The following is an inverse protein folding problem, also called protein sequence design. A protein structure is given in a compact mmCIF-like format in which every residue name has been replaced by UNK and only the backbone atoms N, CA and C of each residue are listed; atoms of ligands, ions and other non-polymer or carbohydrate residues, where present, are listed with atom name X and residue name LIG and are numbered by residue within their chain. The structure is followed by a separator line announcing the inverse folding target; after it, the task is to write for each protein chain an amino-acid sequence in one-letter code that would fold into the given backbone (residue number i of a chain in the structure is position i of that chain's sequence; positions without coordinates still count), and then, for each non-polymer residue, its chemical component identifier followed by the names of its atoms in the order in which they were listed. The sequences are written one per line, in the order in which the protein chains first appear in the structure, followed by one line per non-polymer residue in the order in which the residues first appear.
data_IF_747336350155
#
_entry.id   IF_747336350155
#
_cell.length_a   1.000
_cell.length_b   1.000
_cell.length_c   1.000
_cell.angle_alpha   90.00
_cell.angle_beta   90.00
_cell.angle_gamma   90.00
#
_symmetry.space_group_name_H-M   'P 1'
#
loop_
_entity.id
_entity.type
_entity.pdbx_description
1 polymer ?
#
# COMPACT_ATOMS: atom_id res chain seq x y z
N UNK A 1 -19.80 8.76 5.07
CA UNK A 1 -20.44 9.20 6.04
C UNK A 1 -21.88 8.12 6.58
N UNK A 2 -21.92 7.40 6.67
CA UNK A 2 -22.86 6.35 6.89
C UNK A 2 -24.03 6.64 7.54
N UNK A 3 -23.68 7.72 8.29
CA UNK A 3 -25.27 7.81 9.50
C UNK A 3 -26.24 9.34 9.00
N UNK A 4 -25.72 9.30 7.58
CA UNK A 4 -26.31 10.56 6.76
C UNK A 4 -27.18 10.28 5.64
N UNK A 5 -26.50 8.86 4.79
CA UNK A 5 -27.30 8.31 3.76
C UNK A 5 -28.44 7.83 3.92
N UNK A 6 -28.88 8.59 2.16
CA UNK A 6 -30.50 8.63 1.91
C UNK A 6 -31.27 10.12 2.64
N UNK A 7 -30.49 10.33 3.59
CA UNK A 7 -31.30 11.89 4.66
C UNK A 7 -31.14 12.95 3.48
N UNK A 8 -31.05 13.22 2.23
CA UNK A 8 -30.64 14.87 1.59
C UNK A 8 -30.32 15.39 2.76
N UNK A 9 -28.92 15.00 3.64
CA UNK A 9 -28.33 16.02 4.46
C UNK A 9 -26.94 16.03 4.26
N UNK A 10 -26.43 15.53 3.48
CA UNK A 10 -25.10 15.88 3.50
C UNK A 10 -24.71 16.55 2.69
N UNK A 11 -23.24 17.25 3.21
CA UNK A 11 -22.55 18.39 2.11
C UNK A 11 -21.50 17.60 1.15
N UNK A 12 -21.87 17.86 -0.04
CA UNK A 12 -21.58 17.51 -1.33
C UNK A 12 -20.49 18.29 -1.37
N UNK A 13 -19.49 19.26 -1.19
CA UNK A 13 -18.67 20.04 -1.37
C UNK A 13 -17.10 19.43 -1.56
N UNK A 14 -16.92 18.28 -0.53
CA UNK A 14 -15.63 17.61 -0.55
C UNK A 14 -15.43 17.25 -1.65
N UNK A 15 -16.55 16.00 -2.18
CA UNK A 15 -16.85 15.30 -3.85
C UNK A 15 -16.29 16.53 -4.73
N UNK A 16 -17.38 17.57 -4.75
CA UNK A 16 -17.18 18.55 -5.72
C UNK A 16 -15.83 19.43 -6.13
N UNK A 17 -15.10 19.58 -4.66
CA UNK A 17 -14.13 20.25 -4.77
C UNK A 17 -12.88 19.17 -5.51
N UNK A 18 -13.20 18.08 -5.15
CA UNK A 18 -12.22 16.79 -5.89
C UNK A 18 -12.95 16.18 -7.31
N UNK A 19 -13.72 16.87 -7.80
CA UNK A 19 -13.89 16.80 -9.41
C UNK A 19 -13.53 17.75 -9.66
N UNK A 20 -13.19 19.28 -9.06
CA UNK A 20 -12.87 20.73 -9.74
C UNK A 20 -11.26 20.57 -9.91
N UNK A 21 -10.73 19.48 -8.55
CA UNK A 21 -9.13 19.30 -9.08
C UNK A 21 -8.84 18.38 -10.12
N UNK A 22 -9.77 17.53 -10.58
CA UNK A 22 -9.35 16.24 -11.07
C UNK A 22 -9.95 17.02 -12.80
N UNK A 23 -10.52 17.95 -12.64
CA UNK A 23 -11.15 18.97 -14.27
C UNK A 23 -9.86 19.48 -14.55
N UNK A 24 -9.29 20.19 -13.49
CA UNK A 24 -8.03 21.08 -14.02
C UNK A 24 -6.74 20.28 -14.09
N UNK A 25 -6.53 18.89 -13.49
CA UNK A 25 -5.74 17.99 -13.81
C UNK A 25 -5.73 17.39 -15.17
N UNK A 26 -6.80 17.11 -15.91
CA UNK A 26 -7.59 16.88 -17.07
C UNK A 26 -7.07 18.03 -18.50
N UNK A 27 -6.96 19.29 -17.91
CA UNK A 27 -6.92 19.57 -18.37
C UNK A 27 -8.56 20.84 -19.39
N UNK A 28 -9.23 20.71 -18.44
CA UNK A 28 -10.60 20.70 -18.67
C UNK A 28 -10.74 22.02 -17.46
N UNK A 29 -9.51 23.14 -17.80
CA UNK A 29 -9.64 24.34 -16.95
C UNK A 29 -10.60 24.87 -16.75
N UNK A 30 -11.37 25.58 -18.02
CA UNK A 30 -12.42 26.58 -18.12
C UNK A 30 -13.93 25.76 -17.46
N UNK A 31 -13.73 24.73 -17.74
CA UNK A 31 -14.47 23.71 -16.64
C UNK A 31 -14.65 23.87 -15.28
N UNK A 32 -14.00 23.47 -14.67
CA UNK A 32 -13.15 23.56 -12.91
C UNK A 32 -13.71 24.78 -12.53
N UNK A 33 -13.11 25.81 -12.97
CA UNK A 33 -12.66 27.55 -12.87
C UNK A 33 -14.68 27.83 -12.90
N UNK A 34 -15.51 27.30 -13.90
CA UNK A 34 -16.89 27.73 -13.84
C UNK A 34 -17.50 27.00 -12.57
N UNK A 35 -17.15 25.82 -12.15
CA UNK A 35 -17.97 25.33 -11.41
C UNK A 35 -17.71 25.93 -9.68
N UNK A 36 -16.24 26.09 -9.73
CA UNK A 36 -15.67 26.58 -8.16
C UNK A 36 -16.09 27.44 -8.32
N UNK A 37 -16.18 28.78 -8.94
CA UNK A 37 -16.65 30.59 -8.93
C UNK A 37 -18.32 30.05 -8.44
N UNK A 38 -19.13 29.39 -9.27
CA UNK A 38 -20.24 28.79 -8.74
C UNK A 38 -20.40 28.34 -7.34
N UNK A 39 -19.57 27.31 -7.12
CA UNK A 39 -19.79 27.02 -5.27
C UNK A 39 -19.32 28.16 -4.72
N UNK A 40 -18.80 28.76 -4.85
CA UNK A 40 -18.56 30.43 -3.82
C UNK A 40 -19.12 31.31 -3.93
N UNK A 41 -19.87 31.24 -5.24
CA UNK A 41 -20.84 32.48 -5.04
C UNK A 41 -22.36 32.19 -4.19
N UNK A 42 -22.33 30.37 -4.34
CA UNK A 42 -23.39 29.78 -3.31
C UNK A 42 -23.05 29.90 -2.22
N UNK A 43 -21.76 29.82 -1.80
CA UNK A 43 -21.46 30.16 -0.12
C UNK A 43 -21.66 31.39 0.12
N UNK A 44 -21.42 32.29 -0.62
CA UNK A 44 -21.20 34.01 -0.36
C UNK A 44 -22.63 33.82 -0.14
N UNK A 45 -23.67 33.95 -0.92
CA UNK A 45 -25.27 33.78 -0.87
C UNK A 45 -25.42 33.83 0.67
N UNK A 46 -24.83 32.49 0.91
CA UNK A 46 -25.21 32.17 2.89
C UNK A 46 -26.43 30.70 2.30
N UNK A 47 -26.46 30.15 1.30
CA UNK A 47 -26.90 28.50 1.19
C UNK A 47 -25.88 28.08 1.14
N UNK A 48 -26.40 27.86 2.78
CA UNK A 48 -25.70 26.24 3.66
C UNK A 48 -26.22 25.28 3.95
N UNK A 49 -25.39 24.29 3.76
CA UNK A 49 -25.83 22.70 3.82
C UNK A 49 -25.37 23.02 6.11
N UNK A 50 -25.90 21.76 6.81
CA UNK A 50 -26.39 21.69 8.00
C UNK A 50 -24.51 22.19 8.85
N UNK A 51 -23.99 21.44 8.33
CA UNK A 51 -22.31 21.53 8.91
C UNK A 51 -21.99 23.15 8.62
N UNK A 52 -21.96 23.98 7.52
CA UNK A 52 -21.40 25.03 7.61
C UNK A 52 -22.47 25.97 7.67
N UNK A 53 -23.43 25.67 7.84
CA UNK A 53 -24.59 26.53 8.57
C UNK A 53 -24.84 27.64 9.71
N UNK A 54 -24.45 28.64 10.17
CA UNK A 54 -24.56 29.20 11.15
C UNK A 54 -25.62 30.81 10.87
N UNK A 55 -25.97 30.94 12.35
CA UNK A 55 -27.04 31.53 12.35
C UNK A 55 -26.37 32.76 12.20
N UNK A 56 -27.35 33.98 11.58
CA UNK A 56 -26.72 35.27 12.03
C UNK A 56 -26.00 35.39 10.68
N UNK A 57 -25.06 34.58 10.31
CA UNK A 57 -24.42 34.25 8.84
C UNK A 57 -25.06 34.03 7.79
N UNK A 58 -25.19 32.58 7.78
CA UNK A 58 -26.11 32.18 6.69
C UNK A 58 -27.90 32.65 6.83
N UNK A 59 -27.68 32.66 4.82
CA UNK A 59 -29.30 33.02 4.42
C UNK A 59 -30.54 32.10 4.48
N UNK A 60 -29.27 30.90 4.60
CA UNK A 60 -30.48 29.51 4.25
C UNK A 60 -29.57 28.22 4.73
N UNK A 61 -30.26 27.24 5.05
CA UNK A 61 -29.91 25.96 5.37
C UNK A 61 -30.68 25.10 4.45
N UNK A 62 -29.93 24.44 3.64
CA UNK A 62 -30.39 23.50 2.77
C UNK A 62 -30.00 22.14 2.75
N UNK A 63 -30.38 21.37 2.43
CA UNK A 63 -30.42 19.73 1.89
C UNK A 63 -29.09 19.52 0.70
N UNK A 64 -28.61 18.06 0.28
CA UNK A 64 -27.92 18.16 -0.51
C UNK A 64 -28.23 18.25 -2.17
N UNK A 65 -29.78 18.15 -2.39
CA UNK A 65 -30.31 18.59 -3.40
C UNK A 65 -30.21 19.68 -3.87
N UNK A 66 -30.79 20.45 -2.83
CA UNK A 66 -31.23 22.15 -3.10
C UNK A 66 -29.77 23.16 -3.10
N UNK A 67 -28.74 22.20 -2.19
CA UNK A 67 -27.30 22.96 -2.37
C UNK A 67 -26.75 22.79 -3.47
N UNK A 68 -27.12 21.32 -4.48
CA UNK A 68 -26.67 21.01 -5.92
C UNK A 68 -27.49 21.92 -6.90
N UNK A 69 -28.83 22.09 -7.02
CA UNK A 69 -29.53 23.10 -7.41
C UNK A 69 -29.21 24.90 -7.37
N UNK A 70 -28.38 24.83 -6.34
CA UNK A 70 -28.15 26.39 -6.16
C UNK A 70 -27.13 26.87 -6.72
N UNK A 71 -26.05 25.47 -6.61
CA UNK A 71 -24.91 25.48 -7.14
C UNK A 71 -25.09 25.86 -8.84
N UNK A 72 -25.75 24.80 -9.80
CA UNK A 72 -26.30 24.72 -10.45
C UNK A 72 -26.65 26.23 -10.85
N UNK A 73 -27.68 26.87 -10.48
CA UNK A 73 -27.79 27.74 -10.89
C UNK A 73 -27.36 28.97 -11.00
N UNK A 74 -25.82 29.01 -9.93
CA UNK A 74 -24.92 29.95 -10.18
C UNK A 74 -23.79 29.51 -11.30
N UNK A 75 -24.22 28.74 -11.80
CA UNK A 75 -23.21 28.46 -12.78
C UNK A 75 -23.29 29.97 -14.26
N UNK A 76 -21.75 30.54 -14.33
CA UNK A 76 -21.55 31.20 -14.83
C UNK A 76 -21.28 32.87 -13.76
N UNK A 77 -21.75 32.23 -12.79
CA UNK A 77 -21.47 33.73 -12.08
C UNK A 77 -20.09 33.46 -11.32
N UNK A 78 -19.70 35.01 -10.42
CA UNK A 78 -18.45 34.87 -9.66
C UNK A 78 -19.09 35.35 -8.72
N UNK A 79 -17.90 35.14 -7.22
CA UNK A 79 -18.26 35.74 -5.93
C UNK A 79 -18.07 37.07 -6.57
N UNK A 80 -18.19 37.81 -5.62
CA UNK A 80 -18.21 39.58 -5.02
C UNK A 80 -17.56 40.07 -4.00
N UNK A 81 -17.78 38.84 -3.26
CA UNK A 81 -16.96 38.98 -1.57
C UNK A 81 -15.79 38.19 -1.36
N UNK A 82 -15.71 37.15 -2.12
CA UNK A 82 -14.82 36.15 -1.47
C UNK A 82 -14.10 36.22 -2.88
N UNK A 83 -12.85 35.44 -2.77
CA UNK A 83 -12.00 36.05 -3.87
C UNK A 83 -12.07 34.52 -5.08
N UNK A 84 -12.59 35.15 -6.16
CA UNK A 84 -12.90 34.53 -7.43
C UNK A 84 -11.47 33.38 -7.81
N UNK A 85 -11.71 32.20 -8.38
CA UNK A 85 -10.67 31.36 -9.08
C UNK A 85 -10.25 31.85 -10.35
N UNK A 86 -9.38 31.43 -10.55
CA UNK A 86 -8.83 31.91 -12.29
C UNK A 86 -8.12 30.84 -12.60
N UNK A 87 -8.38 29.65 -13.51
CA UNK A 87 -7.24 28.64 -13.73
C UNK A 87 -6.61 28.71 -15.04
N UNK A 88 -4.96 28.18 -14.73
CA UNK A 88 -4.16 28.58 -15.84
C UNK A 88 -4.54 27.95 -17.01
N UNK A 89 -4.95 27.84 -18.38
CA UNK A 89 -5.00 27.02 -19.21
C UNK A 89 -4.14 26.33 -19.58
N UNK A 90 -3.73 25.06 -18.36
CA UNK A 90 -2.68 24.43 -18.84
C UNK A 90 -2.58 23.08 -19.32
N UNK A 91 -1.68 23.05 -19.90
CA UNK A 91 -1.54 21.73 -20.78
C UNK A 91 -2.09 20.42 -20.31
N UNK A 92 -2.76 19.77 -20.33
CA UNK A 92 -3.14 18.35 -20.25
C UNK A 92 -1.69 17.25 -20.13
N UNK A 93 -1.47 17.13 -18.66
CA UNK A 93 -0.64 16.49 -17.80
C UNK A 93 -0.01 15.05 -18.86
N UNK A 94 0.99 15.03 -19.56
CA UNK A 94 1.40 14.37 -20.39
C UNK A 94 2.22 13.33 -19.58
N UNK A 95 1.23 12.04 -18.93
CA UNK A 95 2.01 11.07 -18.75
C UNK A 95 3.39 10.62 -19.49
N UNK A 96 4.45 10.57 -19.26
CA UNK A 96 5.20 9.98 -19.51
C UNK A 96 5.04 8.06 -20.26
N UNK A 97 4.79 7.82 -21.42
CA UNK A 97 4.67 6.83 -22.00
C UNK A 97 5.83 5.60 -21.01
N UNK A 98 4.97 4.57 -20.64
CA UNK A 98 6.05 3.74 -19.51
C UNK A 98 7.13 2.96 -20.48
N UNK A 99 8.36 2.75 -20.35
CA UNK A 99 9.03 2.50 -20.57
C UNK A 99 9.86 0.76 -19.68
N UNK A 100 9.36 0.00 -20.36
CA UNK A 100 9.64 -1.26 -19.57
C UNK A 100 11.38 -1.61 -19.58
N UNK A 101 11.83 -1.73 -18.75
CA UNK A 101 13.33 -1.81 -17.78
C UNK A 101 13.54 -3.34 -18.77
N UNK A 102 14.88 -3.47 -19.27
CA UNK A 102 15.14 -4.76 -20.03
C UNK A 102 15.51 -5.71 -18.84
N UNK A 103 15.28 -6.93 -19.54
CA UNK A 103 15.70 -7.91 -18.02
C UNK A 103 16.74 -8.34 -17.96
N UNK A 104 17.14 -7.83 -16.73
CA UNK A 104 18.73 -8.13 -15.64
C UNK A 104 18.71 -9.67 -15.80
N UNK A 105 19.93 -10.21 -15.55
CA UNK A 105 20.87 -11.72 -15.08
C UNK A 105 19.30 -11.63 -13.58
N UNK A 106 18.75 -12.73 -13.57
CA UNK A 106 18.77 -13.43 -12.09
C UNK A 106 19.01 -14.73 -11.44
N UNK A 107 19.45 -14.03 -10.70
CA UNK A 107 19.93 -15.81 -9.88
C UNK A 107 19.67 -16.20 -8.62
N UNK A 108 19.14 -17.02 -9.14
CA UNK A 108 18.53 -18.04 -6.94
C UNK A 108 19.46 -18.18 -6.69
N UNK A 109 19.57 -17.34 -5.44
CA UNK A 109 20.39 -17.81 -3.97
C UNK A 109 20.08 -18.78 -2.58
N UNK A 110 18.72 -19.14 -2.87
CA UNK A 110 18.09 -19.29 -2.07
C UNK A 110 16.92 -19.23 -1.99
N UNK A 111 15.69 -19.57 -0.72
CA UNK A 111 14.52 -19.51 0.04
C UNK A 111 13.98 -19.53 1.16
N UNK A 112 13.40 -18.57 1.56
CA UNK A 112 12.72 -18.25 2.67
C UNK A 112 11.55 -19.15 2.84
N UNK A 113 11.83 -20.24 3.86
CA UNK A 113 10.58 -21.30 4.35
C UNK A 113 9.83 -20.42 5.61
N UNK A 114 8.82 -19.81 5.35
CA UNK A 114 7.88 -19.24 6.41
C UNK A 114 7.40 -20.49 7.20
N UNK A 115 7.58 -21.62 8.27
CA UNK A 115 7.10 -21.99 8.86
C UNK A 115 6.13 -22.21 10.17
N UNK A 116 4.70 -22.86 10.24
CA UNK A 116 4.02 -22.97 11.39
C UNK A 116 4.12 -23.26 12.68
N UNK A 117 4.79 -23.62 13.74
CA UNK A 117 5.09 -24.49 14.46
C UNK A 117 5.26 -24.34 15.78
N UNK A 118 4.36 -24.87 16.80
CA UNK A 118 3.87 -24.34 18.01
C UNK A 118 4.85 -24.61 19.07
N UNK A 119 6.16 -24.92 18.48
CA UNK A 119 7.49 -24.75 19.68
C UNK A 119 8.28 -23.42 20.17
N UNK A 120 8.39 -23.18 21.03
CA UNK A 120 8.96 -22.33 21.48
C UNK A 120 10.48 -22.13 21.56
N UNK A 121 11.70 -23.19 21.16
CA UNK A 121 12.88 -22.77 21.20
C UNK A 121 13.49 -22.81 19.31
N UNK A 122 13.92 -21.78 18.96
CA UNK A 122 14.48 -21.91 17.17
C UNK A 122 15.35 -22.60 17.23
N UNK A 123 16.58 -23.34 18.18
CA UNK A 123 17.52 -24.82 17.91
C UNK A 123 16.72 -25.61 17.86
N UNK A 124 15.38 -26.26 18.42
CA UNK A 124 14.95 -27.54 18.12
C UNK A 124 13.94 -27.43 17.26
N UNK A 125 13.65 -26.76 16.57
CA UNK A 125 13.36 -26.24 15.25
C UNK A 125 14.40 -26.66 14.15
N UNK A 126 15.60 -25.68 13.87
CA UNK A 126 16.53 -26.08 13.48
C UNK A 126 17.13 -27.08 13.39
N UNK A 127 17.08 -27.93 14.18
CA UNK A 127 17.87 -29.31 14.25
C UNK A 127 16.84 -30.26 13.62
N UNK A 128 15.24 -29.98 13.63
CA UNK A 128 13.93 -30.53 12.10
C UNK A 128 14.65 -30.44 11.24
N UNK A 129 14.93 -28.87 11.05
CA UNK A 129 15.09 -28.39 9.99
C UNK A 129 16.23 -28.88 9.16
N UNK A 130 17.32 -28.82 9.66
CA UNK A 130 18.79 -29.36 9.12
C UNK A 130 18.80 -30.92 8.56
N UNK A 131 17.61 -31.83 8.79
CA UNK A 131 17.31 -32.90 7.98
C UNK A 131 16.92 -32.45 7.10
N UNK A 132 16.60 -31.55 6.36
CA UNK A 132 16.37 -31.40 4.93
C UNK A 132 17.32 -30.87 4.39
N UNK A 133 18.53 -30.40 4.99
CA UNK A 133 19.90 -30.21 4.48
C UNK A 133 20.24 -30.92 3.24
N UNK A 134 21.22 -30.18 1.96
CA UNK A 134 21.92 -30.86 1.18
C UNK A 134 22.55 -29.87 0.81
N UNK A 135 23.76 -30.73 -0.22
CA UNK A 135 24.87 -29.91 -0.10
C UNK A 135 24.83 -28.22 -1.13
N UNK A 136 23.65 -28.53 -2.02
CA UNK A 136 23.43 -27.49 -2.76
C UNK A 136 22.39 -26.15 -1.89
N UNK A 137 21.90 -26.56 -0.84
CA UNK A 137 21.03 -25.96 -0.24
C UNK A 137 20.84 -26.21 1.50
N UNK A 138 21.13 -25.38 2.34
CA UNK A 138 21.32 -26.01 3.96
C UNK A 138 20.59 -24.61 4.38
N UNK A 139 19.94 -25.09 5.66
CA UNK A 139 19.32 -23.95 7.04
C UNK A 139 20.76 -22.92 7.37
N UNK A 140 20.55 -21.63 6.73
CA UNK A 140 21.60 -20.56 7.32
C UNK A 140 20.98 -19.46 8.53
N UNK A 141 20.04 -19.45 9.00
CA UNK A 141 19.58 -18.45 9.72
C UNK A 141 17.66 -18.79 9.80
N UNK A 142 17.25 -18.93 11.29
CA UNK A 142 15.91 -18.40 12.03
C UNK A 142 15.86 -17.35 12.09
N UNK A 143 14.31 -16.61 11.69
CA UNK A 143 13.97 -15.77 12.56
C UNK A 143 12.38 -15.82 13.05
N UNK A 144 12.55 -14.98 14.00
CA UNK A 144 11.23 -14.74 14.76
C UNK A 144 10.74 -13.30 14.41
N UNK A 145 9.25 -13.02 14.25
CA UNK A 145 9.07 -11.52 13.93
C UNK A 145 10.27 -10.59 13.44
N UNK A 146 10.98 -10.98 12.36
CA UNK A 146 12.19 -10.19 12.11
C UNK A 146 13.28 -10.54 12.71
N UNK A 147 13.62 -11.06 14.04
CA UNK A 147 14.47 -11.09 14.82
C UNK A 147 15.41 -11.90 14.77
N UNK A 148 16.90 -12.47 14.30
CA UNK A 148 17.58 -13.41 14.22
C UNK A 148 17.40 -14.26 15.48
N UNK A 149 17.24 -15.83 15.64
CA UNK A 149 16.46 -16.43 17.04
C UNK A 149 17.92 -17.88 16.85
N UNK A 150 18.34 -18.03 15.27
CA UNK A 150 18.90 -18.84 15.54
C UNK A 150 20.27 -18.69 14.08
N UNK A 151 21.29 -19.44 13.89
CA UNK A 151 22.54 -19.80 15.23
C UNK A 151 22.46 -19.06 16.22
N UNK A 152 22.11 -17.44 16.21
CA UNK A 152 22.64 -16.30 17.46
C UNK A 152 21.88 -16.57 17.89
N UNK A 153 20.82 -16.45 18.98
CA UNK A 153 19.93 -15.68 19.14
C UNK A 153 19.63 -15.21 20.97
N UNK A 154 18.62 -14.64 21.63
CA UNK A 154 19.03 -13.99 22.83
C UNK A 154 17.40 -15.15 23.22
N UNK A 155 17.21 -15.51 24.23
CA UNK A 155 16.85 -16.81 24.70
C UNK A 155 15.88 -15.78 25.52
N UNK A 156 15.67 -14.34 25.95
CA UNK A 156 14.82 -13.95 26.12
C UNK A 156 13.76 -13.01 25.44
N UNK A 157 14.27 -13.71 23.93
CA UNK A 157 13.26 -12.99 22.90
C UNK A 157 12.11 -13.75 22.62
N UNK A 158 11.09 -13.06 22.75
CA UNK A 158 9.58 -13.81 22.65
C UNK A 158 9.17 -13.90 21.40
N UNK A 159 9.05 -15.40 20.94
CA UNK A 159 8.84 -15.87 19.73
C UNK A 159 7.45 -16.65 19.85
N UNK A 160 6.87 -16.28 18.64
CA UNK A 160 5.50 -16.61 18.26
C UNK A 160 5.61 -18.10 17.43
N UNK A 161 4.21 -18.46 16.64
CA UNK A 161 4.34 -19.68 16.07
C UNK A 161 4.88 -19.81 14.80
N UNK A 162 5.16 -18.67 14.42
CA UNK A 162 5.87 -18.14 12.79
C UNK A 162 6.90 -18.00 12.64
N UNK A 163 7.75 -18.74 12.29
CA UNK A 163 9.05 -18.62 11.91
C UNK A 163 9.30 -18.64 10.38
N UNK A 164 10.61 -17.68 10.12
CA UNK A 164 11.00 -17.45 9.05
C UNK A 164 12.64 -18.19 8.72
N UNK A 165 12.57 -19.25 8.31
CA UNK A 165 13.96 -20.43 8.10
C UNK A 165 14.47 -20.14 6.53
N UNK A 166 15.96 -19.22 6.67
CA UNK A 166 16.28 -18.75 5.44
C UNK A 166 17.22 -20.25 5.03
N UNK A 167 17.02 -21.01 3.83
CA UNK A 167 17.57 -21.57 3.53
C UNK A 167 18.51 -21.47 2.07
N UNK A 168 19.86 -21.76 2.24
CA UNK A 168 20.66 -20.95 0.89
C UNK A 168 21.97 -21.94 1.17
N UNK A 169 22.82 -21.47 -0.53
CA UNK A 169 24.21 -22.26 -0.21
C UNK A 169 25.24 -21.73 0.20
N UNK A 170 26.02 -22.50 1.28
CA UNK A 170 26.68 -22.10 2.15
C UNK A 170 27.57 -21.78 1.20
N UNK A 171 28.24 -22.40 0.35
CA UNK A 171 29.10 -21.54 -0.67
C UNK A 171 29.05 -20.34 -1.42
N UNK A 172 27.64 -19.54 -1.32
CA UNK A 172 27.27 -18.65 -1.95
C UNK A 172 26.92 -19.40 -3.46
N UNK A 173 27.57 -20.35 -4.03
CA UNK A 173 26.82 -20.35 -5.66
C UNK A 173 24.92 -20.22 -5.76
N UNK A 174 25.02 -20.74 -6.89
CA UNK A 174 23.47 -20.49 -7.41
C UNK A 174 22.41 -21.87 -6.66
N UNK A 175 21.40 -21.35 -6.28
CA UNK A 175 20.64 -22.67 -6.26
C UNK A 175 19.72 -23.25 -7.56
N UNK A 176 19.25 -24.47 -7.76
CA UNK A 176 18.47 -24.98 -8.61
C UNK A 176 16.83 -24.40 -8.13
N UNK A 177 15.74 -24.46 -8.99
CA UNK A 177 14.56 -24.40 -8.43
C UNK A 177 14.22 -25.95 -8.21
N UNK A 178 14.66 -26.89 -8.93
CA UNK A 178 14.34 -28.53 -7.99
C UNK A 178 14.89 -28.59 -6.49
N UNK A 179 16.02 -27.96 -5.90
CA UNK A 179 16.73 -27.91 -4.85
C UNK A 179 15.30 -27.34 -3.68
N UNK A 180 14.85 -26.33 -4.36
CA UNK A 180 13.32 -26.15 -3.80
C UNK A 180 12.20 -26.93 -3.74
N UNK A 181 11.92 -27.82 -4.40
CA UNK A 181 10.55 -28.68 -4.51
C UNK A 181 11.29 -29.88 -3.75
N UNK A 182 12.60 -30.03 -3.76
CA UNK A 182 12.74 -31.46 -3.02
C UNK A 182 13.63 -30.92 -1.57
N UNK A 183 13.62 -29.67 -1.28
CA UNK A 183 13.26 -29.05 0.25
C UNK A 183 11.90 -29.20 1.31
N UNK A 184 10.94 -28.61 0.06
CA UNK A 184 9.14 -28.84 0.34
C UNK A 184 9.13 -30.25 0.59
N UNK A 185 9.39 -30.94 -0.18
CA UNK A 185 9.29 -32.40 -0.51
C UNK A 185 9.73 -32.48 1.02
N UNK A 186 10.96 -32.64 1.72
CA UNK A 186 11.35 -32.99 2.23
C UNK A 186 10.96 -32.47 3.85
N UNK A 187 10.13 -31.21 3.74
CA UNK A 187 9.40 -30.55 5.02
C UNK A 187 8.23 -30.97 5.08
N UNK A 188 7.47 -31.71 3.77
CA UNK A 188 6.31 -32.59 4.30
C UNK A 188 6.69 -34.09 4.79
N UNK A 189 7.71 -34.58 4.29
CA UNK A 189 8.15 -36.61 5.02
C UNK A 189 8.37 -35.76 6.44
N UNK A 190 9.19 -34.35 6.93
CA UNK A 190 9.34 -34.24 8.37
C UNK A 190 8.45 -34.10 9.20
N UNK A 191 7.00 -33.80 8.61
CA UNK A 191 6.11 -32.87 9.28
C UNK A 191 6.00 -31.53 9.66
N UNK A 192 6.70 -31.01 8.57
CA UNK A 192 7.25 -29.54 8.69
C UNK A 192 6.04 -28.70 7.77
N UNK A 193 4.96 -27.95 8.44
CA UNK A 193 4.64 -27.18 7.57
C UNK A 193 4.90 -25.61 7.70
N UNK A 194 5.15 -25.82 5.97
CA UNK A 194 5.37 -24.80 5.51
C UNK A 194 4.47 -24.03 4.44
N UNK A 195 3.97 -22.64 5.22
CA UNK A 195 2.56 -21.83 5.21
C UNK A 195 2.85 -20.76 4.00
N UNK A 196 4.00 -20.44 3.79
CA UNK A 196 4.75 -19.94 2.71
C UNK A 196 6.10 -19.70 2.13
N UNK A 197 6.29 -19.67 1.21
CA UNK A 197 7.91 -19.17 0.42
C UNK A 197 8.03 -17.92 -0.33
N UNK A 198 9.94 -17.81 0.13
CA UNK A 198 9.84 -16.19 -1.23
C UNK A 198 11.23 -17.02 -0.96
N UNK A 199 11.60 -16.71 -2.62
CA UNK A 199 12.73 -16.37 -3.27
C UNK A 199 13.76 -15.92 -3.06
N UNK A 200 15.09 -15.96 -3.25
CA UNK A 200 16.28 -15.21 -2.67
C UNK A 200 16.87 -15.21 -3.84
N UNK A 201 16.70 -13.51 -4.66
CA UNK A 201 17.48 -13.73 -5.62
C UNK A 201 18.67 -12.23 -5.50
N UNK A 202 19.33 -12.35 -6.78
CA UNK A 202 19.93 -11.68 -7.03
C UNK A 202 20.21 -10.88 -7.81
N UNK A 203 19.77 -9.66 -8.24
CA UNK A 203 19.30 -9.07 -9.82
C UNK A 203 21.36 -8.30 -10.19
N UNK A 204 21.76 -8.93 -11.52
CA UNK A 204 23.02 -8.40 -11.64
C UNK A 204 24.36 -8.41 -10.33
N UNK A 205 24.38 -9.58 -9.67
CA UNK A 205 24.86 -9.85 -8.89
C UNK A 205 24.52 -9.11 -7.11
N UNK A 206 23.83 -8.26 -7.48
CA UNK A 206 23.19 -7.60 -6.24
C UNK A 206 21.81 -8.41 -5.47
N UNK A 207 22.70 -9.41 -4.51
CA UNK A 207 21.66 -9.49 -3.58
C UNK A 207 19.78 -8.25 -3.22
N UNK A 208 18.62 -8.90 -3.64
CA UNK A 208 17.45 -8.01 -3.30
C UNK A 208 16.76 -8.63 -2.20
N UNK A 209 17.27 -9.04 -0.96
CA UNK A 209 16.48 -9.56 0.34
C UNK A 209 17.58 -8.78 1.15
N UNK A 210 16.59 -8.28 2.15
CA UNK A 210 17.17 -7.97 3.63
C UNK A 210 18.37 -9.21 3.93
N UNK A 211 19.49 -9.17 4.70
CA UNK A 211 20.09 -9.86 5.92
C UNK A 211 19.26 -9.77 7.22
N UNK A 212 19.27 -10.90 7.85
CA UNK A 212 18.55 -11.12 9.33
C UNK A 212 19.43 -10.12 9.79
N UNK A 213 18.66 -9.26 11.07
CA UNK A 213 19.22 -8.43 11.95
C UNK A 213 20.98 -9.72 12.41
N UNK A 214 21.76 -8.88 12.90
CA UNK A 214 23.17 -9.61 12.94
C UNK A 214 23.65 -10.53 12.11
N UNK A 215 23.75 -10.83 10.77
CA UNK A 215 24.28 -10.65 9.34
C UNK A 215 24.70 -9.77 8.79
#
# INVERSE_FOLDING_TARGET
APRRAGQNMANPSGLLQGAIMMLNHIGQADVAEKIQNAWLTTIEKGIHTYDIFKEGVSTSKVGTKEFALAVIAHLGSSPEVLDKVVYDKGTPLKLPTYQRKQAVKKDLLGVDLFVHWEGWKAGELAKRLQLMDSPEIQLTMITNRGIMVWPKGFDETFCTDHWRCRFSNPSGTMVDKKDIVDLLQKALDHGIDVIKTENLYAFEGKPAFSLGQGQ
#
